data_IF_875991531461
#
_entry.id   IF_875991531461
#
_cell.length_a   1.000
_cell.length_b   1.000
_cell.length_c   1.000
_cell.angle_alpha   90.00
_cell.angle_beta   90.00
_cell.angle_gamma   90.00
#
_symmetry.space_group_name_H-M   'P 1'
#
loop_
_entity.id
_entity.type
_entity.pdbx_description
1 polymer ?
#
# COMPACT_ATOMS: atom_id res chain seq x y z
N UNK A 1 4.81 -8.40 -25.39
CA UNK A 1 4.04 -7.38 -24.45
C UNK A 1 4.79 -6.00 -24.53
N UNK A 2 4.00 -4.92 -25.03
CA UNK A 2 4.46 -3.95 -24.47
C UNK A 2 4.58 -3.15 -23.40
N UNK A 3 6.15 -3.09 -23.23
CA UNK A 3 6.29 -2.25 -21.62
C UNK A 3 6.11 -1.31 -20.60
N UNK A 4 4.81 -1.07 -21.41
CA UNK A 4 3.79 0.27 -21.07
C UNK A 4 3.36 0.13 -19.76
N UNK A 5 2.92 1.03 -18.60
CA UNK A 5 1.73 1.62 -17.97
C UNK A 5 2.66 1.80 -16.65
N UNK A 6 1.68 2.05 -15.44
CA UNK A 6 2.40 2.48 -13.95
C UNK A 6 3.71 1.52 -13.83
N UNK A 7 3.47 0.03 -13.52
CA UNK A 7 4.13 -0.75 -13.02
C UNK A 7 5.60 -1.11 -14.18
N UNK A 8 5.61 -0.38 -15.13
CA UNK A 8 7.02 -0.44 -15.89
C UNK A 8 7.53 0.70 -15.88
N UNK A 9 6.93 2.28 -16.18
CA UNK A 9 7.13 3.40 -16.28
C UNK A 9 7.27 4.13 -15.41
N UNK A 10 6.22 3.61 -14.24
CA UNK A 10 5.88 4.81 -13.28
C UNK A 10 4.70 5.52 -12.65
N UNK A 11 4.50 6.17 -12.21
CA UNK A 11 3.30 7.25 -12.24
C UNK A 11 4.15 8.69 -12.64
N UNK A 12 2.97 9.27 -13.77
CA UNK A 12 3.71 10.28 -14.65
C UNK A 12 2.92 11.57 -13.66
N UNK A 13 4.21 12.55 -13.03
CA UNK A 13 3.49 13.09 -12.48
C UNK A 13 2.41 14.70 -13.23
N UNK A 14 1.78 15.81 -12.63
CA UNK A 14 0.92 16.60 -13.34
C UNK A 14 1.95 17.42 -14.04
N UNK A 15 2.88 18.25 -13.47
CA UNK A 15 3.85 18.99 -14.30
C UNK A 15 4.60 18.33 -15.17
N UNK A 16 4.17 17.77 -15.48
CA UNK A 16 5.11 16.99 -17.10
C UNK A 16 6.45 16.56 -17.02
N UNK A 17 6.84 16.51 -15.61
CA UNK A 17 8.00 15.79 -15.09
C UNK A 17 7.68 14.26 -15.04
N UNK A 18 9.39 13.76 -15.05
CA UNK A 18 9.81 12.11 -14.87
C UNK A 18 9.11 11.59 -13.99
N UNK A 19 8.66 10.22 -14.15
CA UNK A 19 7.82 8.84 -13.39
C UNK A 19 8.16 9.01 -12.52
N UNK A 20 7.46 8.82 -11.33
CA UNK A 20 7.66 8.58 -9.84
C UNK A 20 7.53 6.36 -9.89
N UNK A 21 8.41 6.24 -9.24
CA UNK A 21 8.82 4.75 -9.13
C UNK A 21 7.68 4.27 -7.72
N UNK A 22 6.44 3.77 -8.40
CA UNK A 22 5.80 3.47 -7.37
C UNK A 22 5.67 1.66 -6.37
N UNK A 23 7.23 1.37 -7.06
CA UNK A 23 6.98 -0.06 -6.87
C UNK A 23 6.94 -0.34 -5.10
N UNK A 24 7.70 0.36 -4.37
CA UNK A 24 7.92 -0.16 -2.54
C UNK A 24 6.07 0.14 -2.59
N UNK A 25 5.49 1.19 -2.92
CA UNK A 25 4.18 1.18 -2.30
C UNK A 25 2.93 0.30 -2.79
N UNK A 26 3.81 -0.21 -4.32
CA UNK A 26 3.15 -1.57 -4.76
C UNK A 26 3.08 -2.83 -3.75
N UNK A 27 4.73 -2.79 -3.21
CA UNK A 27 4.53 -4.06 -2.15
C UNK A 27 4.29 -3.93 -0.88
N UNK A 28 3.93 -2.60 -0.79
CA UNK A 28 3.68 -2.23 0.86
C UNK A 28 1.83 -3.00 0.70
N UNK A 29 1.18 -2.25 -0.27
CA UNK A 29 0.00 -2.91 -0.09
C UNK A 29 -0.27 -4.03 -0.57
N UNK A 30 -0.02 -4.71 -1.22
CA UNK A 30 0.26 -6.09 -1.34
C UNK A 30 0.12 -6.85 -0.20
N UNK A 31 1.33 -6.52 0.43
CA UNK A 31 1.73 -7.50 1.67
C UNK A 31 1.49 -6.72 2.95
N UNK A 32 0.70 -5.82 3.22
CA UNK A 32 -0.65 -5.65 4.09
C UNK A 32 -1.81 -6.31 4.46
N UNK A 33 -2.25 -6.50 2.63
CA UNK A 33 -3.35 -7.35 2.84
C UNK A 33 -3.60 -8.29 2.68
N UNK A 34 -4.35 -8.70 3.68
CA UNK A 34 -4.45 -9.83 4.55
C UNK A 34 -4.84 -11.40 2.98
N UNK A 35 -5.78 -10.83 2.15
CA UNK A 35 -6.45 -11.99 1.24
C UNK A 35 -5.30 -11.84 0.69
N UNK A 36 -4.60 -10.87 -0.03
CA UNK A 36 -2.87 -10.89 -1.03
C UNK A 36 -2.29 -12.12 -0.56
N UNK A 37 -1.92 -12.02 1.26
CA UNK A 37 -0.95 -12.62 1.70
C UNK A 37 -1.56 -14.31 1.94
N UNK A 38 -2.70 -14.14 1.74
CA UNK A 38 -3.61 -16.17 1.82
C UNK A 38 -2.99 -16.83 0.26
N UNK A 39 -3.57 -16.10 -0.46
CA UNK A 39 -3.25 -16.12 -2.24
C UNK A 39 -2.13 -16.80 -2.05
N UNK A 40 -0.87 -15.98 -1.49
CA UNK A 40 0.63 -16.13 -2.05
C UNK A 40 1.19 -16.94 -1.18
N UNK A 41 0.33 -17.55 -0.08
CA UNK A 41 0.43 -18.90 0.86
C UNK A 41 0.19 -20.38 0.03
N UNK A 42 -0.85 -20.09 -0.12
CA UNK A 42 -1.45 -20.68 -1.78
C UNK A 42 -0.95 -21.29 -3.14
N UNK A 43 0.04 -20.23 -3.41
CA UNK A 43 1.27 -20.71 -4.12
C UNK A 43 1.75 -22.17 -3.84
N UNK A 44 2.06 -22.73 -4.90
CA UNK A 44 2.84 -23.79 -5.25
C UNK A 44 4.49 -23.77 -4.64
N UNK A 45 5.03 -24.37 -4.03
CA UNK A 45 6.12 -23.81 -3.51
C UNK A 45 7.16 -23.64 -3.94
N UNK A 46 7.66 -24.52 -5.20
CA UNK A 46 8.21 -24.40 -6.04
C UNK A 46 8.41 -22.93 -6.68
N UNK A 47 6.91 -22.55 -7.00
CA UNK A 47 6.55 -21.02 -7.25
C UNK A 47 6.87 -20.05 -6.81
N UNK A 48 7.59 -20.24 -5.34
CA UNK A 48 7.57 -19.32 -4.69
C UNK A 48 9.24 -19.08 -4.36
N UNK A 49 9.57 -20.21 -4.31
CA UNK A 49 11.02 -20.21 -3.89
C UNK A 49 11.64 -19.93 -5.56
N UNK A 50 11.07 -19.74 -6.44
CA UNK A 50 11.72 -19.21 -7.75
C UNK A 50 11.24 -18.00 -7.74
N UNK A 51 10.38 -17.48 -6.92
CA UNK A 51 10.23 -15.92 -7.23
C UNK A 51 10.89 -14.91 -5.79
N UNK A 52 11.04 -15.70 -5.22
CA UNK A 52 12.50 -15.37 -3.74
C UNK A 52 13.30 -15.06 -4.45
N UNK A 53 13.88 -15.79 -5.11
CA UNK A 53 15.67 -16.00 -6.01
C UNK A 53 15.62 -14.69 -6.87
N UNK A 54 14.48 -14.55 -7.83
CA UNK A 54 13.92 -13.22 -8.54
C UNK A 54 14.16 -11.73 -7.33
N UNK A 55 13.43 -11.69 -6.89
CA UNK A 55 13.68 -11.10 -6.05
C UNK A 55 14.70 -10.15 -5.10
N UNK A 56 15.63 -11.42 -4.79
CA UNK A 56 17.32 -11.63 -4.31
C UNK A 56 17.98 -11.00 -5.09
N UNK A 57 17.69 -10.83 -6.42
CA UNK A 57 18.19 -10.25 -7.79
C UNK A 57 18.05 -9.20 -7.79
N UNK A 58 17.16 -8.25 -7.06
CA UNK A 58 16.21 -7.11 -7.97
C UNK A 58 17.45 -6.05 -6.94
N UNK A 59 17.25 -4.70 -7.49
CA UNK A 59 17.87 -3.44 -7.27
C UNK A 59 16.78 -3.00 -6.02
N UNK A 60 15.84 -3.50 -5.93
CA UNK A 60 14.56 -3.16 -4.76
C UNK A 60 14.90 -3.58 -3.09
N UNK A 61 16.06 -3.26 -2.67
CA UNK A 61 16.41 -3.86 -1.40
C UNK A 61 16.85 -2.54 -0.52
N UNK A 62 16.14 -1.41 -0.47
CA UNK A 62 15.95 -0.84 0.74
C UNK A 62 15.73 -1.21 2.53
N UNK A 63 16.72 -1.26 3.21
CA UNK A 63 16.53 -1.97 4.44
C UNK A 63 15.46 -0.74 4.97
N UNK A 64 15.24 0.22 4.66
CA UNK A 64 14.64 0.99 5.52
C UNK A 64 12.61 0.62 5.15
N UNK A 65 12.77 0.01 3.93
CA UNK A 65 11.12 -0.19 3.48
C UNK A 65 11.51 -1.93 4.36
N UNK A 66 12.53 -2.36 3.95
CA UNK A 66 12.44 -3.75 4.70
C UNK A 66 11.85 -3.75 5.95
N UNK A 67 12.53 -2.86 7.18
CA UNK A 67 12.13 -2.56 8.60
C UNK A 67 10.62 -2.57 8.83
N UNK A 68 9.88 -1.70 8.38
CA UNK A 68 8.61 -1.46 8.40
C UNK A 68 7.87 -2.73 7.85
N UNK A 69 7.86 -3.77 7.69
CA UNK A 69 7.18 -5.01 7.63
C UNK A 69 7.68 -6.14 8.43
N UNK A 70 6.12 -6.41 8.93
CA UNK A 70 6.75 -7.82 9.70
C UNK A 70 6.78 -8.61 8.78
N UNK A 71 7.32 -10.20 9.81
CA UNK A 71 7.75 -11.33 9.25
C UNK A 71 6.52 -11.98 7.76
N UNK A 72 5.74 -12.05 7.78
CA UNK A 72 4.60 -12.93 7.08
C UNK A 72 4.52 -11.51 5.63
N UNK A 73 4.54 -10.26 6.11
CA UNK A 73 4.63 -9.11 4.89
C UNK A 73 5.66 -8.98 4.52
N UNK A 74 6.73 -9.16 4.96
CA UNK A 74 7.88 -9.22 4.21
C UNK A 74 8.00 -10.45 3.59
N UNK A 75 7.99 -11.64 3.72
CA UNK A 75 7.65 -12.67 2.59
C UNK A 75 6.59 -12.56 1.61
N UNK A 76 5.98 -12.03 1.90
CA UNK A 76 4.67 -11.67 1.04
C UNK A 76 4.96 -10.70 -0.15
N UNK A 77 6.03 -9.44 0.24
CA UNK A 77 6.76 -8.55 -0.33
C UNK A 77 7.74 -9.00 -1.43
N UNK A 78 8.83 -10.17 -0.82
CA UNK A 78 9.29 -9.92 -1.83
C UNK A 78 9.14 -11.18 -2.88
N UNK A 79 7.92 -11.90 -2.66
CA UNK A 79 7.40 -12.99 -3.66
C UNK A 79 6.52 -12.13 -4.59
N UNK A 80 5.92 -10.79 -4.56
CA UNK A 80 5.53 -10.00 -5.09
C UNK A 80 6.61 -9.08 -5.68
N UNK A 81 7.78 -8.71 -5.05
CA UNK A 81 8.54 -8.34 -6.16
C UNK A 81 9.40 -9.35 -7.12
N UNK A 82 9.37 -10.35 -6.90
CA UNK A 82 10.20 -11.70 -8.05
C UNK A 82 8.34 -11.22 -9.25
N UNK A 83 7.40 -11.18 -8.62
CA UNK A 83 6.49 -10.96 -10.06
C UNK A 83 6.98 -10.08 -10.73
N UNK A 84 7.02 -8.93 -9.92
CA UNK A 84 7.27 -7.77 -10.62
C UNK A 84 8.48 -7.80 -11.46
N UNK A 85 9.67 -8.45 -11.05
CA UNK A 85 11.02 -8.33 -12.08
C UNK A 85 11.11 -9.10 -12.96
N UNK A 86 9.97 -10.56 -12.87
CA UNK A 86 9.90 -11.35 -13.49
C UNK A 86 8.57 -10.80 -14.82
N UNK A 87 7.93 -9.55 -14.87
CA UNK A 87 7.10 -8.70 -15.48
C UNK A 87 7.93 -7.67 -16.39
N UNK A 88 8.87 -7.30 -15.55
CA UNK A 88 9.74 -6.22 -16.29
C UNK A 88 10.94 -6.56 -16.64
N UNK A 89 11.35 -8.09 -16.50
CA UNK A 89 12.53 -8.30 -17.60
C UNK A 89 12.16 -10.23 -18.37
N UNK A 90 11.59 -10.54 -18.17
CA UNK A 90 10.93 -11.50 -19.18
C UNK A 90 10.39 -10.63 -20.32
N UNK A 91 10.55 -11.26 -21.60
CA UNK A 91 9.90 -11.56 -22.33
C UNK A 91 8.74 -12.32 -23.47
N UNK A 92 8.53 -13.04 -22.40
CA UNK A 92 7.48 -14.30 -23.10
C UNK A 92 6.50 -14.55 -22.15
N UNK A 93 6.25 -16.12 -22.23
CA UNK A 93 5.27 -16.52 -21.65
C UNK A 93 5.28 -16.28 -19.71
N UNK A 94 6.69 -16.12 -19.29
CA UNK A 94 6.81 -16.14 -17.80
C UNK A 94 6.40 -14.46 -17.05
N UNK A 95 6.45 -13.38 -18.09
CA UNK A 95 6.13 -12.31 -18.01
C UNK A 95 4.60 -12.59 -18.10
N UNK A 96 3.77 -12.82 -18.78
CA UNK A 96 2.26 -13.28 -18.82
C UNK A 96 1.87 -13.95 -18.00
N UNK A 97 2.93 -14.88 -17.45
CA UNK A 97 2.19 -15.87 -15.96
C UNK A 97 2.67 -15.06 -14.33
N UNK A 98 3.49 -14.15 -14.63
CA UNK A 98 3.85 -12.76 -13.65
C UNK A 98 2.46 -11.74 -13.50
N UNK A 99 2.26 -11.23 -14.71
CA UNK A 99 1.18 -10.36 -14.91
C UNK A 99 -0.18 -11.00 -14.61
N UNK A 100 -1.03 -12.03 -15.00
CA UNK A 100 -1.84 -12.91 -14.35
C UNK A 100 -1.95 -13.15 -12.91
N UNK A 101 -0.89 -13.59 -12.82
CA UNK A 101 -0.85 -13.49 -11.26
C UNK A 101 -1.02 -12.39 -10.62
N UNK A 102 -0.07 -11.47 -10.82
CA UNK A 102 -0.56 -9.47 -10.23
C UNK A 102 -1.43 -9.63 -10.02
N UNK A 103 -2.66 -9.35 -11.44
CA UNK A 103 -3.58 -9.29 -11.56
C UNK A 103 -5.00 -10.03 -10.33
N UNK A 104 -4.65 -10.90 -10.38
CA UNK A 104 -5.74 -12.04 -9.55
C UNK A 104 -4.87 -11.56 -8.04
N UNK A 105 -3.99 -11.39 -7.41
CA UNK A 105 -3.71 -11.01 -6.42
C UNK A 105 -4.25 -9.76 -5.97
N UNK A 106 -4.40 -8.51 -6.95
CA UNK A 106 -4.91 -7.21 -6.88
C UNK A 106 -5.91 -7.46 -6.54
N UNK A 107 -7.01 -7.86 -8.33
CA UNK A 107 -8.41 -8.19 -7.90
C UNK A 107 -9.19 -8.65 -6.55
N UNK A 108 -8.27 -10.05 -6.00
CA UNK A 108 -8.65 -10.69 -4.92
C UNK A 108 -8.78 -9.90 -3.49
N UNK A 109 -7.45 -9.11 -3.54
CA UNK A 109 -7.34 -8.05 -2.35
C UNK A 109 -8.26 -7.16 -2.16
N UNK A 110 -8.42 -5.96 -3.27
CA UNK A 110 -8.84 -5.29 -3.47
C UNK A 110 -10.37 -4.91 -3.76
N UNK A 111 -11.12 -5.80 -3.54
CA UNK A 111 -12.31 -6.00 -4.39
C UNK A 111 -13.46 -4.84 -3.59
N UNK A 112 -13.28 -4.14 -2.99
CA UNK A 112 -14.01 -2.50 -2.64
C UNK A 112 -13.74 -1.89 -3.85
N UNK A 113 -12.40 -1.86 -4.16
CA UNK A 113 -11.71 -0.75 -5.01
C UNK A 113 -12.20 -1.21 -6.57
N UNK A 114 -12.16 -2.78 -6.63
CA UNK A 114 -13.11 -2.72 -7.76
C UNK A 114 -14.36 -2.79 -8.08
N UNK A 115 -14.91 -3.32 -7.00
CA UNK A 115 -16.42 -2.45 -7.23
C UNK A 115 -16.91 -1.48 -7.28
N UNK A 116 -15.94 -0.42 -6.83
CA UNK A 116 -15.91 0.88 -7.50
C UNK A 116 -16.13 1.33 -8.58
N UNK A 117 -14.27 0.82 -9.30
CA UNK A 117 -14.18 0.79 -10.49
C UNK A 117 -14.87 0.71 -11.37
N UNK A 118 -15.89 -0.78 -11.23
CA UNK A 118 -16.65 -1.52 -11.92
C UNK A 118 -17.93 -0.42 -12.24
N UNK A 119 -18.57 0.03 -10.84
CA UNK A 119 -19.79 0.51 -11.13
C UNK A 119 -20.13 2.04 -11.42
N UNK A 120 -18.58 2.54 -10.84
CA UNK A 120 -18.67 4.14 -11.32
C UNK A 120 -18.53 4.29 -12.60
N UNK A 121 -19.72 4.69 -13.72
CA UNK A 121 -19.55 5.64 -14.87
C UNK A 121 -18.42 6.34 -15.14
N UNK A 122 -18.29 7.45 -14.35
CA UNK A 122 -17.22 8.19 -14.01
C UNK A 122 -16.68 8.57 -12.90
N UNK A 123 -15.14 8.36 -13.29
CA UNK A 123 -13.96 8.30 -11.47
C UNK A 123 -13.62 9.55 -11.25
N UNK A 124 -13.92 9.77 -10.58
CA UNK A 124 -12.65 11.24 -9.76
C UNK A 124 -11.58 10.91 -8.86
N UNK A 125 -10.80 10.82 -8.91
CA UNK A 125 -9.41 11.26 -8.00
C UNK A 125 -9.68 11.32 -6.64
N UNK A 126 -10.54 12.34 -6.20
CA UNK A 126 -11.33 12.63 -4.72
C UNK A 126 -12.09 11.44 -4.35
N UNK A 127 -12.75 10.63 -5.22
CA UNK A 127 -13.63 9.88 -5.20
C UNK A 127 -13.09 8.27 -4.79
N UNK A 128 -11.78 8.33 -5.19
CA UNK A 128 -11.05 7.05 -4.96
C UNK A 128 -10.19 7.56 -3.65
N UNK A 129 -9.89 8.61 -3.97
CA UNK A 129 -8.92 8.98 -2.23
C UNK A 129 -10.02 8.60 -1.15
N UNK A 130 -11.66 9.24 -0.97
CA UNK A 130 -11.98 8.96 0.05
C UNK A 130 -12.55 7.17 0.17
N UNK A 131 -12.58 6.10 -0.90
CA UNK A 131 -12.75 4.85 -0.51
C UNK A 131 -11.71 4.74 -0.30
N UNK A 132 -10.46 4.87 -0.05
CA UNK A 132 -8.99 4.23 -0.06
C UNK A 132 -9.00 4.72 1.63
N UNK A 133 -9.86 5.50 2.41
CA UNK A 133 -10.50 5.87 3.49
C UNK A 133 -9.83 7.09 4.18
N UNK A 134 -10.62 8.21 4.15
CA UNK A 134 -10.97 9.37 4.81
C UNK A 134 -10.68 9.00 6.51
N UNK A 135 -9.20 9.35 7.17
CA UNK A 135 -9.29 9.44 8.46
C UNK A 135 -8.65 8.18 9.09
N UNK A 136 -8.16 7.74 8.48
CA UNK A 136 -7.36 6.26 9.12
C UNK A 136 -5.82 6.34 9.59
N UNK A 137 -5.57 7.94 9.44
CA UNK A 137 -4.36 8.00 9.96
C UNK A 137 -2.95 7.51 9.21
N UNK A 138 -2.67 6.27 8.44
CA UNK A 138 -1.80 5.78 7.70
C UNK A 138 -1.60 6.04 6.20
N UNK A 139 -1.18 7.32 5.94
CA UNK A 139 -0.91 8.15 4.76
C UNK A 139 -0.02 6.82 3.51
N UNK A 140 0.59 6.23 4.08
CA UNK A 140 1.47 5.21 3.41
C UNK A 140 0.27 4.15 2.71
N UNK A 141 -0.23 3.28 3.58
CA UNK A 141 -1.29 2.50 3.41
C UNK A 141 -2.40 3.05 2.60
N UNK A 142 -2.32 4.19 2.61
CA UNK A 142 -3.83 4.96 1.80
C UNK A 142 -3.52 5.16 0.06
N UNK A 143 -1.92 5.75 0.53
CA UNK A 143 -1.54 5.89 -1.00
C UNK A 143 -0.82 4.24 -1.91
N UNK A 144 -0.93 2.82 -1.20
CA UNK A 144 -0.33 1.98 -1.65
C UNK A 144 -1.99 1.67 -1.65
N UNK A 145 -2.76 1.51 -1.29
CA UNK A 145 -4.27 1.76 -1.71
C UNK A 145 -4.92 2.46 -3.46
N UNK A 146 -4.26 3.57 -3.23
CA UNK A 146 -4.42 4.86 -4.33
C UNK A 146 -3.69 3.25 -5.73
N UNK A 147 -2.37 3.14 -5.68
CA UNK A 147 -1.66 2.92 -6.62
C UNK A 147 -2.44 1.59 -7.36
N UNK A 148 -3.30 0.22 -6.39
CA UNK A 148 -3.95 -0.41 -6.44
C UNK A 148 -5.14 -0.37 -7.64
N UNK A 149 -5.75 1.15 -7.41
CA UNK A 149 -6.74 1.87 -7.99
C UNK A 149 -6.75 2.31 -9.05
N UNK A 150 -5.46 2.41 -9.19
CA UNK A 150 -4.18 3.34 -10.12
C UNK A 150 -4.21 2.14 -11.85
N UNK A 151 -3.49 0.94 -11.13
CA UNK A 151 -3.61 -0.29 -11.94
C UNK A 151 -4.24 -0.70 -12.50
N UNK A 152 -5.56 -1.01 -11.48
CA UNK A 152 -6.73 -1.39 -12.31
C UNK A 152 -7.72 -0.56 -13.38
N UNK A 153 -7.81 0.47 -12.63
CA UNK A 153 -8.06 1.66 -13.95
C UNK A 153 -7.30 1.67 -14.85
N UNK A 154 -6.21 1.49 -15.39
CA UNK A 154 -4.98 1.49 -16.42
C UNK A 154 -5.11 0.04 -17.23
N UNK A 155 -5.84 -1.03 -16.26
CA UNK A 155 -6.25 -2.51 -16.93
C UNK A 155 -7.47 -2.50 -17.65
N UNK A 156 -8.24 -1.86 -16.76
CA UNK A 156 -9.64 -1.57 -17.52
C UNK A 156 -9.60 -0.66 -18.68
N UNK A 157 -8.75 0.28 -19.05
CA UNK A 157 -8.66 1.12 -19.88
C UNK A 157 -9.67 2.01 -19.18
N UNK A 158 -10.10 2.67 -17.98
CA UNK A 158 -10.52 3.64 -17.22
C UNK A 158 -9.41 4.86 -17.23
N UNK A 159 -10.47 6.34 -17.93
CA UNK A 159 -9.98 7.11 -17.30
C UNK A 159 -10.60 7.68 -15.93
N UNK A 160 -9.56 8.32 -15.34
CA UNK A 160 -9.75 9.02 -13.98
C UNK A 160 -9.69 9.94 -14.02
N UNK A 161 -10.51 11.22 -13.57
CA UNK A 161 -10.08 12.73 -13.51
C UNK A 161 -9.91 13.14 -12.28
N UNK A 162 -8.60 13.73 -12.49
CA UNK A 162 -7.30 14.17 -11.53
C UNK A 162 -8.26 15.32 -11.02
N UNK A 163 -8.10 15.55 -9.71
CA UNK A 163 -8.33 16.94 -9.35
C UNK A 163 -7.40 17.29 -8.18
N UNK A 164 -8.12 18.54 -7.23
CA UNK A 164 -6.89 18.70 -6.40
C UNK A 164 -6.40 17.35 -4.93
N UNK A 165 -6.99 16.70 -5.17
CA UNK A 165 -5.93 15.33 -4.21
C UNK A 165 -5.38 14.52 -4.64
N UNK A 166 -5.35 14.55 -5.82
CA UNK A 166 -3.82 14.22 -6.52
C UNK A 166 -2.62 14.74 -5.78
N UNK A 167 -2.65 16.45 -6.01
CA UNK A 167 -1.96 16.34 -5.49
C UNK A 167 -0.79 15.94 -3.91
N UNK A 168 -1.63 15.78 -2.96
CA UNK A 168 -1.55 15.19 -1.72
C UNK A 168 -0.99 13.54 -1.76
N UNK A 169 -1.37 13.15 -2.96
CA UNK A 169 -1.11 11.82 -3.44
C UNK A 169 0.29 12.01 -3.90
N UNK A 170 0.70 12.66 -4.79
CA UNK A 170 2.01 13.18 -5.49
C UNK A 170 3.11 13.31 -4.44
N UNK A 171 2.65 14.27 -3.44
CA UNK A 171 3.62 14.78 -2.05
C UNK A 171 3.52 13.65 -1.50
N UNK A 172 2.48 12.81 -1.09
CA UNK A 172 2.93 11.26 -0.13
C UNK A 172 3.77 10.69 -1.30
N UNK A 173 3.48 10.11 -2.22
CA UNK A 173 4.51 9.47 -3.48
C UNK A 173 6.40 10.00 -3.16
N UNK A 174 6.33 10.98 -3.17
CA UNK A 174 7.64 11.51 -2.93
C UNK A 174 8.01 11.57 -1.56
N UNK A 175 7.58 11.97 -0.47
CA UNK A 175 8.02 11.22 0.57
C UNK A 175 8.17 10.06 1.08
N UNK A 176 7.85 9.08 0.51
CA UNK A 176 8.07 7.65 0.54
C UNK A 176 9.41 7.21 -0.12
N UNK A 177 9.11 7.68 -1.48
CA UNK A 177 10.43 7.86 -2.19
C UNK A 177 11.70 8.36 -1.32
N UNK A 178 11.81 9.18 -0.72
CA UNK A 178 13.04 9.79 0.30
C UNK A 178 12.92 8.89 1.62
N UNK A 179 11.89 8.87 2.02
CA UNK A 179 11.81 7.65 3.01
C UNK A 179 12.32 6.44 2.73
N UNK A 180 12.45 5.46 1.52
CA UNK A 180 12.87 4.63 1.24
C UNK A 180 14.72 4.97 0.88
N UNK A 181 14.79 5.77 0.24
CA UNK A 181 16.03 5.96 -0.68
C UNK A 181 16.95 7.00 0.52
N UNK A 182 16.98 7.44 1.51
CA UNK A 182 17.23 8.00 2.54
C UNK A 182 18.75 7.26 3.46
N UNK A 183 18.68 6.15 3.69
CA UNK A 183 19.68 5.25 4.36
C UNK A 183 21.16 5.84 3.39
N UNK A 184 20.84 6.17 1.80
CA UNK A 184 22.27 6.29 1.38
C UNK A 184 22.64 7.75 1.45
N UNK A 185 22.26 8.55 2.53
CA UNK A 185 22.59 10.01 2.55
C UNK A 185 23.34 10.11 4.09
N UNK A 186 22.93 9.05 4.56
CA UNK A 186 23.12 9.21 5.91
C UNK A 186 24.49 9.13 6.82
N UNK A 187 25.59 8.33 5.88
CA UNK A 187 26.84 8.17 5.49
C UNK A 187 27.61 9.32 5.42
N UNK A 188 27.35 10.33 4.78
CA UNK A 188 27.78 11.28 4.45
C UNK A 188 27.44 13.11 5.77
N UNK A 189 26.66 12.63 6.30
CA UNK A 189 26.42 14.16 6.82
C UNK A 189 25.80 13.88 8.57
N UNK A 190 26.71 13.14 9.55
CA UNK A 190 27.08 13.46 10.76
C UNK A 190 27.14 15.23 11.07
N UNK A 191 26.69 15.89 11.05
CA UNK A 191 26.54 17.22 11.40
C UNK A 191 25.35 17.95 11.36
N UNK A 192 24.45 17.61 12.18
CA UNK A 192 23.81 18.58 12.94
C UNK A 192 22.89 18.64 13.44
N UNK A 193 22.63 18.52 15.14
CA UNK A 193 21.95 18.09 15.51
C UNK A 193 20.16 19.31 15.37
N UNK A 194 19.86 18.70 14.48
CA UNK A 194 18.12 19.81 14.61
C UNK A 194 16.98 18.90 14.22
N UNK A 195 17.22 17.10 13.58
CA UNK A 195 16.26 16.36 12.87
C UNK A 195 15.17 15.58 13.49
N UNK A 196 15.80 15.55 14.94
CA UNK A 196 14.90 14.89 15.87
C UNK A 196 13.89 14.73 15.67
N UNK A 197 13.10 15.92 15.83
CA UNK A 197 11.85 16.58 16.23
C UNK A 197 11.15 15.85 15.15
N UNK A 198 11.25 16.02 14.13
CA UNK A 198 10.36 15.66 12.94
C UNK A 198 10.26 13.95 12.97
N UNK A 199 10.64 13.20 12.99
CA UNK A 199 10.63 11.75 12.82
C UNK A 199 10.03 11.10 14.05
N UNK A 200 9.77 11.82 15.35
CA UNK A 200 9.26 11.39 16.60
C UNK A 200 7.53 11.24 16.15
N UNK A 201 7.29 12.28 14.77
CA UNK A 201 5.84 12.23 14.70
C UNK A 201 4.98 11.18 13.75
N UNK A 202 5.97 10.54 12.97
CA UNK A 202 5.69 9.64 12.06
C UNK A 202 5.79 7.91 12.68
N UNK A 203 5.99 7.93 14.08
CA UNK A 203 6.28 6.73 14.79
C UNK A 203 5.21 6.87 16.46
N UNK A 204 4.24 6.97 15.63
CA UNK A 204 3.46 5.67 17.37
C UNK A 204 3.04 5.21 16.52
N UNK A 205 2.74 3.92 17.74
CA UNK A 205 2.29 2.88 17.24
C UNK A 205 0.96 2.92 17.64
N UNK A 206 -0.26 2.91 17.09
CA UNK A 206 -1.61 2.26 17.43
C UNK A 206 -1.47 1.24 18.12
N UNK A 207 -1.58 1.30 19.52
CA UNK A 207 -2.00 0.93 20.70
C UNK A 207 -2.72 1.49 21.48
N UNK A 208 -3.66 1.89 20.95
CA UNK A 208 -4.70 2.70 22.21
C UNK A 208 -5.73 3.00 21.53
N UNK A 209 -7.02 2.05 21.51
CA UNK A 209 -8.23 2.12 21.53
C UNK A 209 -9.15 0.79 21.11
N UNK A 210 -8.89 0.25 22.44
CA UNK A 210 -9.86 -0.59 22.84
C UNK A 210 -10.15 -0.84 23.95
N UNK A 211 -11.03 0.58 24.45
CA UNK A 211 -11.95 -0.31 25.97
C UNK A 211 -12.76 1.54 26.36
N UNK A 212 -13.57 1.77 26.92
CA UNK A 212 -14.12 2.77 27.20
C UNK A 212 -15.24 3.90 26.36
N UNK A 213 -16.25 3.62 25.84
CA UNK A 213 -17.27 3.82 25.97
C UNK A 213 -18.85 3.17 25.89
N UNK A 214 -19.06 2.80 27.01
CA UNK A 214 -20.38 2.11 27.93
C UNK A 214 -19.78 2.48 28.94
N UNK A 215 -20.43 3.15 30.07
CA UNK A 215 -21.10 3.37 31.35
C UNK A 215 -20.42 4.58 31.97
N UNK A 216 -20.88 6.22 31.42
CA UNK A 216 -21.52 7.45 32.13
C UNK A 216 -23.08 7.30 31.55
N UNK A 217 -23.90 7.54 32.47
CA UNK A 217 -24.09 7.68 33.69
C UNK A 217 -25.40 8.11 34.01
N UNK A 218 -26.82 7.48 34.32
CA UNK A 218 -28.05 8.14 34.88
C UNK A 218 -27.42 7.70 36.12
N UNK A 219 -27.79 8.60 36.92
CA UNK A 219 -28.07 9.08 38.18
C UNK A 219 -29.29 9.35 39.29
N UNK A 220 -29.28 8.07 40.26
CA UNK A 220 -30.58 8.62 40.98
C UNK A 220 -31.89 8.72 41.31
N UNK A 221 -32.12 7.58 41.42
CA UNK A 221 -33.53 7.55 42.62
C UNK A 221 -33.46 6.51 43.68
N UNK A 222 -33.35 6.76 44.71
CA UNK A 222 -33.80 5.92 46.23
C UNK A 222 -35.29 5.78 45.78
N UNK A 223 -36.14 4.33 45.85
CA UNK A 223 -37.28 3.91 46.74
C UNK A 223 -36.89 2.60 46.86
N UNK A 224 -37.45 2.61 48.36
CA UNK A 224 -37.80 1.33 48.80
C UNK A 224 -39.05 0.62 48.79
N UNK A 225 -38.48 -0.95 48.61
CA UNK A 225 -39.24 -1.69 48.66
C UNK A 225 -39.12 -2.67 49.80
N UNK A 226 -40.56 -3.09 50.67
CA UNK A 226 -40.94 -3.87 51.30
C UNK A 226 -40.23 -5.04 51.26
N UNK A 227 -39.72 -6.11 52.69
CA UNK A 227 -39.60 -7.72 52.49
C UNK A 227 -41.20 -7.80 53.14
N UNK A 228 -41.90 -8.89 51.88
CA UNK A 228 -42.75 -9.52 52.22
C UNK A 228 -42.67 -10.70 52.76
N UNK A 229 -42.42 -11.41 54.02
CA UNK A 229 -42.43 -12.58 54.43
C UNK A 229 -41.54 -12.69 55.52
#
# INVERSE_FOLDING_TARGET
>A
MLKKGILFQGLQGMKGGGHQDITYLFLYGLSRNILCRAKIRDMKREWREYLLEKADRSTYQSAAFWKMLKKEEKKCARIVLGLVEDLRNCNDGRAEKAWVCLRYLVRSGYRAEEGYLREKKEISFSGLWKLTGEGTGDLLLRSSRMCMCLIMAEEDHREIRTDREFFLFEDSIKKTEDLWNNEKKTERSESSGERKKELLYIFMPFNFWMNKVSAVGAGIERKERKVLT
#
